data_IF_727281171488
#
_entry.id   IF_727281171488
#
_cell.length_a   1.000
_cell.length_b   1.000
_cell.length_c   1.000
_cell.angle_alpha   90.00
_cell.angle_beta   90.00
_cell.angle_gamma   90.00
#
_symmetry.space_group_name_H-M   'P 1'
#
loop_
_entity.id
_entity.type
_entity.pdbx_description
1 polymer ?
#
# COMPACT_ATOMS: atom_id res chain seq x y z
N UNK A 1 8.49 13.85 -6.56
CA UNK A 1 9.42 12.75 -5.38
C UNK A 1 9.34 13.77 -3.93
N UNK A 2 8.39 13.03 -3.10
CA UNK A 2 7.92 13.90 -1.79
C UNK A 2 8.91 13.13 -1.21
N UNK A 3 9.84 13.89 -0.45
CA UNK A 3 10.40 13.27 0.59
C UNK A 3 9.75 13.25 1.69
N UNK A 4 9.27 12.05 2.39
CA UNK A 4 9.04 12.10 3.33
C UNK A 4 10.12 12.17 4.66
N UNK A 5 10.04 13.20 5.36
CA UNK A 5 10.77 13.71 6.54
C UNK A 5 10.83 12.71 7.21
N UNK A 6 12.34 12.22 8.01
CA UNK A 6 12.10 11.15 9.28
C UNK A 6 11.86 11.98 10.62
N UNK A 7 10.66 13.04 10.16
CA UNK A 7 10.41 13.59 11.60
C UNK A 7 9.02 12.55 12.27
N UNK A 8 9.02 12.45 13.88
CA UNK A 8 8.67 11.39 14.46
C UNK A 8 7.09 12.04 14.33
N UNK A 9 6.16 10.65 13.88
CA UNK A 9 4.85 11.01 13.52
C UNK A 9 3.97 10.94 14.74
N UNK A 10 3.80 11.96 15.82
CA UNK A 10 3.14 12.41 16.52
C UNK A 10 1.48 11.50 16.71
N UNK A 11 1.64 10.23 17.48
CA UNK A 11 0.44 9.83 17.77
C UNK A 11 -0.42 10.16 18.87
N UNK A 12 -1.12 10.86 18.69
CA UNK A 12 -2.33 11.14 19.93
C UNK A 12 -3.73 10.53 19.73
N UNK A 13 -4.12 9.58 21.28
CA UNK A 13 -5.28 8.74 20.96
C UNK A 13 -6.18 9.31 22.10
N UNK A 14 -7.24 9.84 21.92
CA UNK A 14 -8.19 10.59 22.56
C UNK A 14 -9.28 10.16 23.00
N UNK A 15 -9.64 9.74 24.33
CA UNK A 15 -11.26 8.84 24.36
C UNK A 15 -12.76 9.70 24.24
N UNK A 16 -12.18 11.03 23.82
CA UNK A 16 -13.59 12.34 23.61
C UNK A 16 -13.63 12.64 22.65
N UNK A 17 -15.16 12.04 21.81
CA UNK A 17 -15.31 11.92 20.40
C UNK A 17 -15.61 13.50 20.08
N UNK A 18 -15.77 14.46 20.72
CA UNK A 18 -15.63 15.63 20.69
C UNK A 18 -14.53 16.36 20.74
N UNK A 19 -14.29 17.33 19.69
CA UNK A 19 -12.27 17.77 19.67
C UNK A 19 -12.74 19.21 20.71
N UNK A 20 -12.07 19.47 21.75
CA UNK A 20 -12.35 20.01 22.80
C UNK A 20 -11.12 21.37 22.40
N UNK A 21 -11.84 22.54 21.82
CA UNK A 21 -10.94 23.64 21.00
C UNK A 21 -11.57 24.89 20.91
N UNK A 22 -11.02 26.20 20.34
CA UNK A 22 -11.39 26.93 19.49
C UNK A 22 -10.63 26.61 18.10
N UNK A 23 -12.10 26.28 17.52
CA UNK A 23 -11.78 26.18 15.90
C UNK A 23 -11.99 27.86 15.20
N UNK A 24 -11.17 27.83 14.34
CA UNK A 24 -11.37 29.00 13.12
C UNK A 24 -11.49 28.47 11.71
N UNK A 25 -11.97 29.64 11.37
CA UNK A 25 -12.49 29.10 9.70
C UNK A 25 -11.80 29.07 9.06
N UNK A 26 -11.25 28.40 7.82
CA UNK A 26 -10.65 27.62 6.64
C UNK A 26 -10.47 29.19 6.48
N UNK A 27 -10.78 30.77 6.09
CA UNK A 27 -10.80 31.69 5.40
C UNK A 27 -9.17 32.01 6.44
N UNK A 28 -9.77 32.24 8.15
CA UNK A 28 -8.54 32.77 8.85
C UNK A 28 -7.16 31.46 8.48
N UNK A 29 -7.18 30.29 9.03
CA UNK A 29 -6.17 29.61 9.01
C UNK A 29 -5.47 29.84 7.38
N UNK A 30 -6.46 30.00 6.52
CA UNK A 30 -5.26 30.51 4.85
C UNK A 30 -4.89 31.95 5.03
N UNK A 31 -5.51 32.88 5.79
CA UNK A 31 -4.43 34.22 5.91
C UNK A 31 -3.60 34.26 7.08
N UNK A 32 -3.04 32.82 8.07
CA UNK A 32 -2.33 32.73 9.29
C UNK A 32 -0.88 31.89 8.50
N UNK A 33 -1.50 31.43 7.25
CA UNK A 33 -0.44 30.23 6.88
C UNK A 33 -0.19 31.34 5.43
N UNK A 34 -0.19 32.02 4.60
CA UNK A 34 0.04 33.43 4.21
C UNK A 34 0.74 34.25 4.46
N UNK A 35 0.76 34.06 6.25
CA UNK A 35 1.58 35.44 7.06
C UNK A 35 2.71 34.37 7.53
N UNK A 36 3.10 33.05 6.80
CA UNK A 36 3.93 32.74 7.34
C UNK A 36 4.37 32.06 9.20
N UNK A 37 2.68 32.24 9.59
CA UNK A 37 2.78 31.03 10.40
C UNK A 37 2.92 29.55 10.28
N UNK A 38 3.64 28.88 11.09
CA UNK A 38 3.57 27.91 11.00
C UNK A 38 2.57 26.93 11.37
N UNK A 39 2.74 25.94 10.65
CA UNK A 39 1.26 25.01 10.96
C UNK A 39 1.52 23.14 10.85
N UNK A 40 0.98 22.58 11.33
CA UNK A 40 0.84 21.26 10.91
C UNK A 40 -0.15 20.53 10.32
N UNK A 41 -0.59 19.42 9.23
CA UNK A 41 -1.32 18.85 8.72
C UNK A 41 -1.45 17.23 10.05
N UNK A 42 -2.39 17.70 10.72
CA UNK A 42 -2.94 16.18 11.45
C UNK A 42 -4.24 15.36 10.76
N UNK A 43 -3.43 14.00 10.22
CA UNK A 43 -5.24 13.55 10.10
C UNK A 43 -5.23 12.16 11.24
N UNK A 44 -6.71 12.51 11.75
CA UNK A 44 -7.54 12.25 12.39
C UNK A 44 -7.92 11.00 12.02
N UNK A 45 -7.99 9.63 12.52
CA UNK A 45 -8.93 8.50 12.57
C UNK A 45 -9.63 7.86 13.62
N UNK A 46 -10.61 7.92 13.77
CA UNK A 46 -11.85 7.55 14.12
C UNK A 46 -11.80 5.59 14.23
N UNK A 47 -11.18 5.58 15.81
CA UNK A 47 -10.48 4.44 15.82
C UNK A 47 -11.43 3.52 16.35
N UNK A 48 -13.16 4.02 16.20
CA UNK A 48 -14.42 3.30 16.74
C UNK A 48 -15.28 3.17 15.05
N UNK A 49 -15.27 3.60 14.09
CA UNK A 49 -15.53 3.16 12.90
C UNK A 49 -14.48 1.61 12.17
N UNK A 50 -15.41 0.75 12.06
CA UNK A 50 -14.95 -0.13 11.20
C UNK A 50 -14.10 0.07 10.05
N UNK A 51 -13.08 -0.07 9.50
CA UNK A 51 -12.36 -0.74 8.63
C UNK A 51 -13.00 -0.83 7.38
N UNK A 52 -13.87 0.47 6.61
CA UNK A 52 -14.29 0.66 5.59
C UNK A 52 -14.08 -0.65 4.64
N UNK A 53 -15.16 -1.08 4.28
CA UNK A 53 -14.92 -2.30 3.15
C UNK A 53 -13.97 -2.17 2.30
N UNK A 54 -13.54 -3.06 2.01
CA UNK A 54 -12.61 -2.51 0.87
C UNK A 54 -13.64 -2.14 -0.83
N UNK A 55 -14.24 -2.52 -1.01
CA UNK A 55 -15.29 -2.31 -1.67
C UNK A 55 -16.07 -0.93 -1.56
N UNK A 56 -16.07 -0.47 -0.34
CA UNK A 56 -16.18 1.11 -0.23
C UNK A 56 -15.39 2.22 -0.70
N UNK A 57 -14.27 2.00 -1.17
CA UNK A 57 -13.73 3.01 -1.81
C UNK A 57 -14.24 3.11 -3.59
N UNK A 58 -14.39 4.50 -3.71
CA UNK A 58 -14.68 4.08 -5.37
C UNK A 58 -13.97 3.76 -6.51
N UNK A 59 -13.12 3.59 -5.92
CA UNK A 59 -12.21 3.27 -7.20
C UNK A 59 -11.73 1.63 -7.49
N UNK A 60 -12.59 1.23 -6.32
CA UNK A 60 -12.73 -0.45 -6.01
C UNK A 60 -13.64 -0.88 -6.99
N UNK A 61 -15.21 -0.06 -6.10
CA UNK A 61 -16.17 -0.61 -6.50
C UNK A 61 -16.30 -0.03 -8.38
N UNK A 62 -15.64 0.83 -8.75
CA UNK A 62 -15.67 0.78 -10.43
C UNK A 62 -15.57 -0.44 -10.95
N UNK A 63 -13.85 -1.11 -10.51
CA UNK A 63 -12.91 -1.86 -11.53
C UNK A 63 -12.84 -3.27 -9.92
N UNK A 64 -14.22 -3.77 -10.40
CA UNK A 64 -14.15 -5.09 -9.05
C UNK A 64 -13.09 -6.10 -9.61
N UNK A 65 -13.43 -6.39 -11.35
CA UNK A 65 -12.30 -7.28 -11.99
C UNK A 65 -10.60 -7.08 -11.51
N UNK A 66 -10.66 -5.70 -11.57
CA UNK A 66 -9.14 -5.63 -10.99
C UNK A 66 -8.33 -6.06 -9.61
N UNK A 67 -9.51 -5.91 -8.81
CA UNK A 67 -9.43 -6.34 -7.67
C UNK A 67 -9.97 -7.20 -7.07
N UNK A 68 -10.25 -8.56 -7.37
CA UNK A 68 -11.04 -9.88 -6.86
C UNK A 68 -10.38 -10.29 -5.88
N UNK A 69 -11.14 -10.86 -4.74
CA UNK A 69 -10.89 -11.21 -3.35
C UNK A 69 -9.60 -12.42 -3.46
N UNK A 70 -9.24 -13.01 -4.72
CA UNK A 70 -8.42 -14.29 -4.85
C UNK A 70 -7.81 -14.04 -6.62
N UNK A 71 -6.73 -13.54 -6.39
CA UNK A 71 -5.82 -13.84 -7.76
C UNK A 71 -6.50 -14.71 -9.14
N UNK A 72 -6.32 -14.15 -10.29
CA UNK A 72 -6.78 -15.04 -11.40
C UNK A 72 -5.06 -15.41 -11.49
N UNK A 73 -4.76 -16.66 -10.62
CA UNK A 73 -3.29 -17.54 -10.54
C UNK A 73 -2.22 -16.76 -11.96
N UNK A 74 -2.20 -17.69 -13.31
CA UNK A 74 -1.56 -17.42 -13.92
C UNK A 74 -1.92 -16.67 -15.20
N UNK A 75 -1.28 -15.19 -15.35
CA UNK A 75 -1.80 -14.22 -16.58
C UNK A 75 -2.93 -14.65 -17.27
N UNK A 76 -3.74 -14.14 -17.55
CA UNK A 76 -4.17 -14.40 -18.96
C UNK A 76 -3.65 -14.76 -20.40
N UNK A 77 -3.91 -15.52 -21.24
CA UNK A 77 -3.11 -15.46 -22.30
C UNK A 77 -3.13 -14.21 -23.00
N UNK A 78 -1.90 -13.53 -23.03
CA UNK A 78 -1.27 -12.20 -24.03
C UNK A 78 -1.42 -12.59 -25.30
N UNK A 79 -1.94 -11.81 -26.20
CA UNK A 79 -1.34 -11.54 -27.53
C UNK A 79 -0.09 -11.70 -28.03
N UNK A 80 0.88 -11.37 -26.99
CA UNK A 80 2.03 -10.80 -27.51
C UNK A 80 2.98 -11.52 -26.36
N UNK A 81 4.12 -11.92 -27.59
CA UNK A 81 4.85 -13.06 -26.69
C UNK A 81 6.06 -12.19 -26.17
N UNK A 82 6.32 -12.33 -24.39
CA UNK A 82 7.78 -11.88 -23.96
C UNK A 82 8.86 -12.37 -24.45
N UNK A 83 9.84 -11.84 -25.33
CA UNK A 83 10.84 -12.06 -25.63
C UNK A 83 11.87 -11.72 -24.52
N UNK A 84 13.04 -12.73 -24.27
CA UNK A 84 14.15 -12.27 -22.99
C UNK A 84 15.95 -12.23 -24.20
N UNK A 85 15.18 -11.10 -24.17
CA UNK A 85 16.58 -10.48 -25.32
C UNK A 85 17.83 -10.63 -24.06
N UNK A 86 19.10 -11.83 -24.95
CA UNK A 86 20.05 -12.04 -23.97
C UNK A 86 21.01 -11.14 -24.89
N UNK A 87 22.66 -10.46 -23.85
CA UNK A 87 23.31 -10.31 -24.05
C UNK A 87 24.14 -11.17 -24.83
N UNK A 88 24.84 -10.73 -26.93
CA UNK A 88 25.67 -11.77 -26.84
C UNK A 88 27.08 -12.52 -26.23
N UNK A 89 27.04 -13.78 -26.45
CA UNK A 89 27.72 -14.69 -25.24
C UNK A 89 27.22 -15.08 -23.66
N UNK A 90 26.03 -14.63 -23.57
CA UNK A 90 25.44 -15.45 -22.39
C UNK A 90 25.93 -16.55 -22.40
N UNK A 91 25.81 -17.50 -21.56
CA UNK A 91 25.48 -18.79 -20.75
C UNK A 91 24.92 -19.02 -19.88
N UNK A 92 23.83 -20.06 -20.04
CA UNK A 92 22.98 -20.53 -19.27
C UNK A 92 23.80 -20.69 -17.78
N UNK A 93 22.89 -19.83 -16.50
CA UNK A 93 23.45 -20.03 -15.23
C UNK A 93 22.86 -21.10 -14.41
N UNK A 94 23.89 -22.08 -13.56
CA UNK A 94 23.42 -22.82 -13.00
C UNK A 94 24.02 -23.46 -11.58
N UNK A 95 23.24 -23.03 -10.56
CA UNK A 95 23.45 -22.22 -9.26
C UNK A 95 22.69 -23.30 -8.45
N UNK A 96 23.47 -24.00 -7.54
CA UNK A 96 22.55 -24.56 -6.79
C UNK A 96 21.68 -24.32 -5.90
N UNK A 97 20.38 -24.77 -5.57
CA UNK A 97 19.34 -24.36 -4.71
C UNK A 97 20.19 -24.15 -3.00
N UNK A 98 19.78 -23.22 -2.73
CA UNK A 98 19.53 -23.08 -0.83
C UNK A 98 18.90 -23.92 0.00
N UNK A 99 19.86 -23.80 0.84
CA UNK A 99 19.42 -24.73 1.93
C UNK A 99 18.06 -24.37 2.71
N UNK A 100 16.60 -25.13 2.51
CA UNK A 100 15.65 -24.52 3.72
C UNK A 100 15.58 -25.57 4.41
N UNK A 101 14.88 -24.97 5.40
CA UNK A 101 14.45 -26.26 6.65
C UNK A 101 12.95 -26.78 6.12
N UNK A 102 12.76 -27.97 6.71
CA UNK A 102 11.58 -28.81 6.51
C UNK A 102 10.26 -27.84 6.32
N UNK A 103 9.96 -26.96 6.91
CA UNK A 103 8.69 -26.18 7.13
C UNK A 103 8.41 -25.23 5.84
N UNK A 104 9.83 -24.51 5.63
CA UNK A 104 9.78 -23.80 4.13
C UNK A 104 10.25 -24.82 3.10
N UNK A 105 10.38 -25.75 3.12
CA UNK A 105 10.37 -26.64 1.90
C UNK A 105 9.16 -27.13 1.61
N UNK A 106 8.34 -27.27 3.01
CA UNK A 106 6.74 -27.67 2.71
C UNK A 106 5.71 -26.75 2.27
N UNK A 107 6.19 -25.62 2.52
CA UNK A 107 5.19 -24.45 2.12
C UNK A 107 5.60 -24.05 0.61
N UNK A 108 7.05 -24.20 0.28
CA UNK A 108 7.17 -24.10 -1.14
C UNK A 108 6.64 -24.97 -1.97
N UNK A 109 6.58 -26.42 -1.70
CA UNK A 109 5.88 -27.49 -2.44
C UNK A 109 4.19 -26.77 -2.46
N UNK A 110 3.71 -26.02 -1.53
CA UNK A 110 2.09 -25.55 -1.42
C UNK A 110 2.13 -24.94 -2.38
N UNK A 111 3.02 -23.82 -2.58
CA UNK A 111 2.87 -22.50 -3.27
C UNK A 111 3.46 -23.25 -4.96
N UNK A 112 3.97 -24.15 -5.25
CA UNK A 112 4.09 -24.85 -6.44
C UNK A 112 2.96 -25.83 -6.71
N UNK A 113 2.15 -25.78 -6.43
CA UNK A 113 1.01 -26.60 -6.56
C UNK A 113 -0.05 -25.63 -7.05
N UNK A 114 -0.05 -24.68 -6.87
CA UNK A 114 -0.83 -23.77 -7.19
C UNK A 114 -0.69 -22.40 -7.98
N UNK A 115 0.53 -22.79 -8.84
CA UNK A 115 0.73 -22.36 -9.86
C UNK A 115 0.47 -23.00 -11.18
#
# INVERSE_FOLDING_TARGET
>A
QVSVSNEPVIEWSSSSAVPKGRFISYLKARKLVSKGCIYHLVRVHDSSVEIPHFQSVPIVREFPEVFPDDLPGIPPEREIDFDIDLIPDTRPISIPPYRMAPAELKELKEQLKDL
#
